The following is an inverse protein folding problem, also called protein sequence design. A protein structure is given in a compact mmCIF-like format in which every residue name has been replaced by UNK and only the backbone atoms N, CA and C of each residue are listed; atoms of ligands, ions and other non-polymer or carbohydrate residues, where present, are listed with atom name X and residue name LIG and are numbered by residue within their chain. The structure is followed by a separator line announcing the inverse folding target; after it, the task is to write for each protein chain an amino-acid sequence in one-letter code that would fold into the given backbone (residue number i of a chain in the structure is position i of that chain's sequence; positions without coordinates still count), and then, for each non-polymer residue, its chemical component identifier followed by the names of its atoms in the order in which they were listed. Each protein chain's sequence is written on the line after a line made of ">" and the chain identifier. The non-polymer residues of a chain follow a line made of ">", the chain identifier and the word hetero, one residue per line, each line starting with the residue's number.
data_IF_865503154853
#
_entry.id   IF_865503154853
#
_cell.length_a   1.000
_cell.length_b   1.000
_cell.length_c   1.000
_cell.angle_alpha   90.00
_cell.angle_beta   90.00
_cell.angle_gamma   90.00
#
_symmetry.space_group_name_H-M   'P 1'
#
loop_
_entity.id
_entity.type
_entity.pdbx_description
1 polymer ?
#
# COMPACT_ATOMS: atom_id res chain seq x y z
N UNK A 1 -8.36 -3.96 -13.08
CA UNK A 1 -7.33 -3.87 -12.25
C UNK A 1 -6.75 -4.73 -11.73
N UNK A 2 -5.60 -4.77 -11.27
CA UNK A 2 -5.34 -5.50 -10.54
C UNK A 2 -5.06 -4.52 -9.19
N UNK A 3 -5.69 -5.02 -7.81
CA UNK A 3 -4.99 -3.99 -6.42
C UNK A 3 -4.46 -4.83 -5.69
N UNK A 4 -3.59 -4.51 -5.15
CA UNK A 4 -2.60 -5.14 -4.17
C UNK A 4 -2.72 -4.92 -2.13
N UNK A 5 -2.79 -5.53 -1.57
CA UNK A 5 -2.76 -4.84 -0.14
C UNK A 5 -2.81 -6.11 0.86
N UNK A 6 -2.64 -5.49 2.30
CA UNK A 6 -1.58 -6.14 3.13
C UNK A 6 -0.92 -5.85 3.62
N UNK A 7 -0.64 -6.74 4.54
CA UNK A 7 0.45 -5.91 5.17
C UNK A 7 1.90 -6.56 4.58
N UNK A 8 2.06 -7.71 3.90
CA UNK A 8 3.19 -7.87 2.73
C UNK A 8 3.42 -6.60 1.59
N UNK A 9 2.10 -6.29 1.19
CA UNK A 9 2.86 -5.20 0.34
C UNK A 9 2.48 -4.09 0.61
N UNK A 10 2.01 -3.53 2.07
CA UNK A 10 2.55 -2.49 2.65
C UNK A 10 3.90 -2.60 2.47
N UNK A 11 4.37 -3.66 3.67
CA UNK A 11 5.75 -3.67 3.67
C UNK A 11 6.92 -3.75 2.79
N UNK A 12 6.01 -4.11 1.77
CA UNK A 12 7.66 -4.04 0.22
C UNK A 12 6.45 -2.76 -0.80
N UNK A 13 6.37 -1.37 -0.36
CA UNK A 13 5.61 -0.59 -1.20
C UNK A 13 6.84 -0.34 -1.77
N UNK A 14 8.06 0.02 -1.22
CA UNK A 14 9.18 0.31 -2.08
C UNK A 14 10.55 -0.47 -1.82
N UNK A 15 11.85 -0.06 -2.21
CA UNK A 15 12.54 -0.88 -1.38
C UNK A 15 13.31 -1.46 -0.59
N UNK A 16 13.01 -2.83 -0.32
CA UNK A 16 12.68 -3.49 0.89
C UNK A 16 14.18 -4.87 0.81
N UNK A 17 14.43 -4.70 1.98
CA UNK A 17 15.67 -5.99 2.17
C UNK A 17 14.17 -7.38 2.50
N UNK A 18 14.80 -8.35 1.60
CA UNK A 18 13.93 -9.52 1.73
C UNK A 18 15.29 -10.64 2.52
N UNK A 19 15.22 -11.26 3.40
CA UNK A 19 15.61 -11.85 4.16
C UNK A 19 16.04 -13.48 3.67
N UNK A 20 15.08 -13.79 3.00
CA UNK A 20 15.21 -15.25 2.39
C UNK A 20 16.65 -15.49 1.26
N UNK A 21 16.39 -14.25 0.54
CA UNK A 21 16.96 -14.53 -0.18
C UNK A 21 18.69 -13.46 -0.19
N UNK A 22 18.45 -12.39 0.79
CA UNK A 22 19.64 -11.72 1.64
C UNK A 22 19.66 -10.95 0.42
N UNK A 23 18.93 -9.98 -0.02
CA UNK A 23 19.24 -9.36 -1.04
C UNK A 23 18.20 -7.70 -0.80
N UNK A 24 18.10 -7.15 -1.35
CA UNK A 24 17.52 -5.37 -1.77
C UNK A 24 16.52 -5.96 -2.64
N UNK A 25 15.12 -5.77 -2.73
CA UNK A 25 14.25 -6.14 -3.89
C UNK A 25 13.85 -4.70 -4.30
N UNK A 26 13.22 -4.59 -5.08
CA UNK A 26 12.20 -3.23 -5.67
C UNK A 26 11.65 -3.20 -4.79
N UNK A 27 10.36 -2.40 -5.29
CA UNK A 27 8.90 -2.26 -4.83
C UNK A 27 8.37 -3.50 -5.88
N UNK A 28 7.24 -3.83 -4.56
CA UNK A 28 6.48 -5.21 -4.97
C UNK A 28 6.04 -4.59 -6.10
N UNK A 29 5.09 -3.49 -6.95
CA UNK A 29 4.48 -2.84 -7.48
C UNK A 29 5.30 -3.22 -9.05
N UNK A 30 6.99 -3.18 -8.92
CA UNK A 30 7.50 -3.63 -9.98
C UNK A 30 7.40 -4.84 -10.35
N UNK A 31 7.57 -5.83 -9.09
CA UNK A 31 7.59 -7.25 -9.50
C UNK A 31 6.35 -7.77 -9.89
N UNK A 32 5.18 -7.40 -9.39
CA UNK A 32 4.30 -7.84 -9.47
C UNK A 32 3.15 -7.83 -10.81
N UNK A 33 3.96 -6.32 -11.07
CA UNK A 33 2.74 -5.95 -12.13
C UNK A 33 1.44 -5.15 -11.70
N UNK A 34 1.47 -5.01 -10.35
CA UNK A 34 -0.19 -4.96 -9.89
C UNK A 34 -0.47 -3.21 -10.36
N UNK A 35 -1.88 -2.72 -10.78
CA UNK A 35 -1.85 -1.73 -11.25
C UNK A 35 -2.30 -0.46 -10.08
N UNK A 36 -2.44 -1.19 -8.82
CA UNK A 36 -2.63 -0.18 -7.42
C UNK A 36 -2.33 -1.23 -6.17
N UNK A 37 -1.64 -0.52 -5.42
CA UNK A 37 -1.29 -1.14 -3.98
C UNK A 37 -2.06 -0.25 -2.96
N UNK A 38 -3.01 -1.23 -2.07
CA UNK A 38 -3.13 -0.39 -0.82
C UNK A 38 -2.31 -0.84 0.45
N UNK A 39 -1.59 0.49 1.09
CA UNK A 39 -1.41 0.27 2.22
C UNK A 39 -1.23 0.68 3.71
N UNK A 40 -1.00 0.08 4.87
CA UNK A 40 -1.80 0.04 5.90
C UNK A 40 -3.31 0.06 5.95
N UNK A 41 -3.96 0.78 6.68
CA UNK A 41 -5.63 0.42 7.02
C UNK A 41 -6.35 0.29 5.80
N UNK A 42 -7.10 -0.75 5.27
CA UNK A 42 -7.47 -0.60 3.90
C UNK A 42 -8.90 -0.05 4.05
N UNK A 43 -9.82 0.14 4.84
CA UNK A 43 -10.70 -0.20 5.09
C UNK A 43 -11.72 1.68 4.27
N UNK A 44 -11.06 2.49 4.81
CA UNK A 44 -11.43 3.59 3.85
C UNK A 44 -11.02 3.84 2.61
N UNK A 45 -10.20 3.18 2.44
CA UNK A 45 -9.19 3.38 0.61
C UNK A 45 -9.91 2.51 -0.25
N UNK A 46 -10.37 1.15 0.42
CA UNK A 46 -10.86 0.27 -1.03
C UNK A 46 -12.42 0.43 -0.95
N UNK A 47 -12.83 1.20 0.18
CA UNK A 47 -14.19 2.00 -0.61
C UNK A 47 -14.10 2.89 -1.94
N UNK A 48 -13.20 3.75 -1.50
CA UNK A 48 -13.02 5.08 -2.38
C UNK A 48 -12.50 4.46 -3.57
N UNK A 49 -11.51 3.06 -3.60
CA UNK A 49 -11.35 2.59 -4.60
C UNK A 49 -12.44 2.01 -5.41
N UNK A 50 -13.18 1.57 -4.97
CA UNK A 50 -14.69 0.76 -5.33
C UNK A 50 -15.69 1.52 -5.99
N UNK A 51 -15.54 3.35 -5.41
CA UNK A 51 -16.48 3.71 -5.78
C UNK A 51 -16.09 4.34 -7.21
N UNK A 52 -14.55 4.63 -7.05
CA UNK A 52 -13.61 5.02 -8.60
C UNK A 52 -13.99 4.12 -9.36
N UNK A 53 -13.93 2.69 -9.06
CA UNK A 53 -14.05 2.06 -10.35
C UNK A 53 -15.88 1.66 -10.64
N UNK A 54 -16.58 2.13 -10.04
CA UNK A 54 -18.23 1.76 -10.18
C UNK A 54 -18.25 2.49 -11.46
N UNK A 55 -18.22 3.25 -12.23
CA UNK A 55 -17.80 3.48 -13.68
C UNK A 55 -17.26 3.61 -14.45
N UNK A 56 -15.99 2.75 -14.38
CA UNK A 56 -14.99 2.29 -15.11
C UNK A 56 -13.76 2.11 -14.48
N UNK A 57 -12.45 1.94 -15.08
CA UNK A 57 -11.27 2.15 -14.59
C UNK A 57 -10.95 3.34 -14.99
N UNK A 58 -10.93 4.53 -13.96
CA UNK A 58 -9.83 5.69 -14.49
C UNK A 58 -8.92 5.87 -13.37
N UNK A 59 -7.20 5.63 -13.80
CA UNK A 59 -6.39 5.81 -13.28
C UNK A 59 -5.95 7.09 -13.01
N UNK A 60 -6.57 8.22 -13.24
CA UNK A 60 -6.55 9.49 -13.00
C UNK A 60 -6.95 9.31 -11.22
N UNK A 61 -8.44 9.38 -11.15
CA UNK A 61 -9.00 9.27 -9.89
C UNK A 61 -8.23 8.40 -8.98
N UNK A 62 -7.98 7.09 -9.28
CA UNK A 62 -7.34 6.32 -8.50
C UNK A 62 -5.99 6.55 -7.87
N UNK A 63 -4.96 7.28 -8.95
CA UNK A 63 -3.79 8.09 -8.07
C UNK A 63 -4.03 9.11 -7.42
N UNK A 64 -4.85 9.87 -7.73
CA UNK A 64 -5.15 10.97 -6.24
C UNK A 64 -5.69 10.56 -4.88
N UNK A 65 -6.53 9.19 -5.11
CA UNK A 65 -6.68 8.49 -3.67
C UNK A 65 -5.34 8.95 -2.60
N UNK A 66 -5.75 8.92 -1.03
CA UNK A 66 -4.51 9.15 -0.49
C UNK A 66 -4.19 7.52 -0.33
N UNK A 67 -2.93 6.87 0.60
CA UNK A 67 -2.50 5.92 1.18
C UNK A 67 -2.64 4.86 -0.45
N UNK A 68 -1.93 5.07 -1.55
CA UNK A 68 -2.20 4.10 -2.34
C UNK A 68 -0.75 4.52 -3.03
N UNK A 69 -0.25 3.39 -3.80
CA UNK A 69 1.13 3.01 -4.85
C UNK A 69 0.63 2.71 -6.23
N UNK A 70 1.59 3.24 -6.93
CA UNK A 70 1.06 2.79 -7.81
C UNK A 70 2.70 3.14 -8.97
N UNK A 71 3.16 2.29 -10.02
CA UNK A 71 4.31 2.69 -10.85
C UNK A 71 3.65 3.87 -11.72
N UNK A 72 4.57 5.05 -12.18
CA UNK A 72 4.03 5.61 -13.05
C UNK A 72 5.61 5.90 -13.84
N UNK A 73 5.50 6.64 -14.75
CA UNK A 73 6.43 7.27 -15.39
C UNK A 73 7.28 8.80 -15.19
N UNK A 74 8.39 9.07 -15.60
CA UNK A 74 9.32 10.41 -15.83
C UNK A 74 8.10 11.42 -15.38
N UNK A 75 7.45 11.24 -16.64
CA UNK A 75 6.86 12.75 -17.28
C UNK A 75 5.25 13.00 -15.94
N UNK A 76 4.79 11.83 -15.19
CA UNK A 76 3.94 12.20 -14.14
C UNK A 76 4.36 12.53 -13.12
N UNK A 77 5.36 12.32 -12.89
CA UNK A 77 6.31 12.38 -11.18
C UNK A 77 7.12 13.70 -11.45
N UNK A 78 7.51 14.09 -12.83
CA UNK A 78 8.01 16.10 -13.39
C UNK A 78 6.49 16.40 -12.82
N UNK A 79 5.47 16.34 -13.01
CA UNK A 79 4.29 17.09 -12.51
C UNK A 79 3.85 17.21 -11.29
N UNK A 80 4.18 16.42 -10.64
CA UNK A 80 4.12 16.40 -8.82
C UNK A 80 4.76 17.78 -8.40
N UNK A 81 4.09 18.19 -7.55
CA UNK A 81 4.54 19.47 -6.48
C UNK A 81 5.65 19.40 -5.82
N UNK A 82 7.02 20.10 -6.29
CA UNK A 82 8.34 19.30 -5.76
C UNK A 82 8.07 19.95 -4.07
N UNK A 83 6.99 20.37 -3.55
CA UNK A 83 7.10 21.19 -2.12
C UNK A 83 6.26 19.83 -1.31
N UNK A 84 5.64 19.10 -2.08
CA UNK A 84 5.05 17.69 -1.33
C UNK A 84 5.40 17.09 -1.54
N UNK A 85 6.22 16.38 -2.14
CA UNK A 85 7.22 15.17 -3.06
C UNK A 85 8.61 14.92 -2.41
N UNK A 86 8.52 13.58 -1.90
CA UNK A 86 9.87 13.68 -1.59
C UNK A 86 10.58 12.26 -2.67
N UNK A 87 11.26 12.91 -2.68
CA UNK A 87 12.40 11.56 -3.93
C UNK A 87 12.98 11.30 -3.24
N UNK A 88 12.91 9.57 -2.96
CA UNK A 88 14.16 9.15 -2.24
C UNK A 88 15.05 8.53 -3.16
N UNK A 89 15.98 7.99 -2.78
CA UNK A 89 16.96 7.23 -3.32
C UNK A 89 16.76 6.15 -4.63
N UNK A 90 17.15 5.98 -5.31
CA UNK A 90 16.46 4.95 -6.20
C UNK A 90 16.67 3.43 -6.02
N UNK A 91 16.03 1.93 -6.71
CA UNK A 91 16.67 1.38 -6.12
C UNK A 91 18.27 0.53 -6.20
N UNK A 92 18.44 1.09 -7.46
CA UNK A 92 19.70 1.01 -8.27
C UNK A 92 20.70 1.78 -6.83
N UNK A 93 20.59 2.69 -6.65
CA UNK A 93 21.22 3.58 -5.24
C UNK A 93 21.22 2.68 -4.69
N UNK A 94 20.51 2.35 -3.96
CA UNK A 94 20.33 1.42 -2.62
C UNK A 94 20.87 0.36 -2.62
N UNK A 95 21.17 -0.66 -3.64
CA UNK A 95 21.62 -1.67 -4.45
C UNK A 95 22.77 -1.44 -4.05
N UNK A 96 23.55 -0.23 -4.40
CA UNK A 96 24.85 0.40 -4.11
C UNK A 96 25.65 0.96 -3.48
N UNK A 97 25.07 1.46 -2.65
CA UNK A 97 25.34 2.10 -1.39
C UNK A 97 24.40 1.75 -0.15
N UNK A 98 24.61 0.92 0.71
CA UNK A 98 23.81 0.57 2.09
C UNK A 98 23.02 1.84 3.05
N UNK A 99 24.11 2.96 2.80
CA UNK A 99 23.72 4.21 3.34
C UNK A 99 22.59 4.55 2.68
N UNK A 100 22.31 4.62 1.63
CA UNK A 100 20.96 5.29 0.57
C UNK A 100 19.77 4.38 1.22
N UNK A 101 20.39 3.16 1.11
CA UNK A 101 18.90 2.14 1.88
C UNK A 101 18.57 2.80 2.89
N UNK A 102 19.56 2.77 3.73
CA UNK A 102 19.51 3.21 5.39
C UNK A 102 18.82 4.71 5.38
N UNK A 103 18.90 6.03 4.94
CA UNK A 103 18.37 6.86 4.95
C UNK A 103 16.65 7.42 3.68
N UNK A 104 16.62 5.89 2.94
CA UNK A 104 15.18 5.88 2.70
C UNK A 104 14.82 5.77 3.80
N UNK A 105 14.94 3.96 4.36
CA UNK A 105 13.92 3.47 5.35
C UNK A 105 13.94 4.66 6.50
N UNK A 106 15.19 5.48 7.44
CA UNK A 106 14.63 6.35 8.29
C UNK A 106 13.80 7.28 7.58
N UNK A 107 13.66 7.67 6.55
CA UNK A 107 12.54 8.67 6.15
C UNK A 107 11.05 7.97 5.68
N UNK A 108 11.02 6.83 5.30
CA UNK A 108 10.10 6.42 5.35
C UNK A 108 9.22 6.13 6.88
N UNK A 109 9.99 5.57 7.46
CA UNK A 109 9.52 5.30 8.46
C UNK A 109 9.08 6.42 9.85
N UNK A 110 10.20 7.20 9.73
CA UNK A 110 9.60 8.79 10.18
C UNK A 110 8.08 9.56 9.43
N UNK A 111 8.25 9.12 8.30
CA UNK A 111 6.91 9.74 7.77
C UNK A 111 5.25 8.63 8.23
N UNK A 112 5.85 7.37 8.15
CA UNK A 112 4.82 6.45 8.75
C UNK A 112 4.29 6.46 10.07
N UNK A 113 4.96 7.28 11.03
CA UNK A 113 4.76 7.55 12.01
C UNK A 113 4.18 9.24 12.46
N UNK A 114 4.14 9.42 11.38
CA UNK A 114 3.40 11.45 11.68
C UNK A 114 1.82 11.07 11.60
N UNK A 115 1.89 11.55 12.79
CA UNK A 115 0.10 11.42 12.69
C UNK A 115 -0.90 12.39 11.49
N UNK A 116 -0.43 13.20 11.22
CA UNK A 116 -0.91 14.18 9.86
C UNK A 116 0.23 14.07 8.48
N UNK A 117 1.08 13.10 7.77
CA UNK A 117 1.87 13.06 6.94
C UNK A 117 1.20 13.64 5.63
N UNK A 118 1.65 14.67 4.59
CA UNK A 118 0.88 15.17 3.59
C UNK A 118 1.85 15.14 2.33
N UNK A 119 2.99 14.17 2.56
CA UNK A 119 4.25 14.11 1.10
C UNK A 119 4.07 12.95 0.79
N UNK A 120 4.01 12.83 -0.79
CA UNK A 120 3.86 11.85 -1.81
C UNK A 120 5.44 11.50 -1.47
N UNK A 121 5.83 9.95 -1.13
CA UNK A 121 6.94 9.27 -1.58
C UNK A 121 7.57 8.59 -3.26
N UNK A 122 8.39 8.83 -3.59
CA UNK A 122 8.76 8.78 -5.12
C UNK A 122 10.14 7.92 -5.00
N UNK A 123 10.06 6.73 -5.51
CA UNK A 123 11.67 6.03 -5.42
C UNK A 123 11.57 5.97 -6.97
N UNK A 124 13.13 5.51 -7.76
CA UNK A 124 12.90 5.18 -9.11
C UNK A 124 13.32 3.56 -9.29
N UNK A 125 12.81 2.90 -10.12
CA UNK A 125 13.20 1.53 -10.49
C UNK A 125 13.16 1.78 -11.92
N UNK A 126 14.34 1.19 -12.53
CA UNK A 126 14.82 1.61 -13.57
C UNK A 126 14.20 2.49 -14.52
N UNK A 127 13.39 2.48 -15.28
CA UNK A 127 12.94 3.35 -16.05
C UNK A 127 11.32 3.87 -15.44
N UNK A 128 11.21 3.63 -14.84
CA UNK A 128 9.83 4.10 -13.83
C UNK A 128 9.91 4.31 -12.40
N UNK A 129 8.89 5.02 -11.78
CA UNK A 129 9.19 5.08 -10.46
C UNK A 129 7.64 4.52 -9.47
N UNK A 130 8.17 4.13 -8.40
CA UNK A 130 7.15 3.64 -7.44
C UNK A 130 6.47 4.83 -7.03
N UNK A 131 5.02 5.42 -6.43
CA UNK A 131 5.02 6.90 -5.91
C UNK A 131 4.12 6.11 -5.05
N UNK A 132 3.93 6.81 -4.29
CA UNK A 132 3.11 5.59 -2.43
C UNK A 132 2.60 7.47 -2.47
N UNK A 133 1.44 7.74 -2.70
CA UNK A 133 0.66 8.91 -1.81
C UNK A 133 0.68 9.16 -0.28
N UNK A 134 0.56 10.27 0.07
CA UNK A 134 0.18 10.25 1.30
C UNK A 134 -0.64 9.59 2.43
N UNK A 135 -0.61 8.59 3.61
CA UNK A 135 -1.56 7.57 4.16
C UNK A 135 -2.91 8.82 4.57
N UNK A 136 -3.71 7.69 4.58
CA UNK A 136 -5.34 8.44 5.27
C UNK A 136 -4.86 8.70 6.88
N UNK A 137 -5.70 10.17 7.53
CA UNK A 137 -5.80 10.02 8.67
C UNK A 137 -6.33 8.89 9.54
N UNK A 138 -6.41 8.60 10.95
CA UNK A 138 -6.67 8.07 11.75
C UNK A 138 -8.23 7.66 11.53
N UNK A 139 -8.82 6.56 11.61
CA UNK A 139 -10.37 5.96 11.20
C UNK A 139 -10.60 6.45 12.87
N UNK A 140 -12.17 7.25 13.03
CA UNK A 140 -12.38 7.49 14.01
C UNK A 140 -13.39 6.28 14.43
N UNK A 141 -13.74 6.40 15.88
CA UNK A 141 -14.85 5.41 16.45
C UNK A 141 -15.91 4.62 15.79
N UNK A 142 -16.68 5.96 14.98
CA UNK A 142 -17.71 5.27 14.38
C UNK A 142 -17.58 4.61 13.03
N UNK A 143 -16.23 4.89 12.12
CA UNK A 143 -16.05 4.51 11.07
C UNK A 143 -15.33 3.00 11.16
N UNK A 144 -14.72 2.72 12.43
CA UNK A 144 -14.13 1.44 12.81
C UNK A 144 -15.64 0.37 13.25
N UNK A 145 -16.16 1.24 13.91
CA UNK A 145 -17.83 0.64 14.54
C UNK A 145 -17.83 0.08 13.03
N UNK A 146 -18.57 1.37 12.70
CA UNK A 146 -19.08 0.90 11.01
C UNK A 146 -18.97 -0.37 10.37
N UNK A 147 -17.28 -0.50 9.74
CA UNK A 147 -16.64 -1.33 9.64
C UNK A 147 -17.11 -2.95 9.89
N UNK A 148 -16.86 -3.28 11.73
CA UNK A 148 -17.12 -4.49 12.18
C UNK A 148 -18.83 -4.75 12.23
N UNK A 149 -19.65 -3.99 12.10
CA UNK A 149 -20.99 -3.73 11.92
C UNK A 149 -21.86 -4.62 10.58
N UNK A 150 -20.59 -4.23 9.60
CA UNK A 150 -21.28 -4.88 8.42
C UNK A 150 -21.87 -6.64 8.60
N UNK A 151 -22.71 -6.72 7.75
CA UNK A 151 -23.74 -8.01 8.07
C UNK A 151 -22.58 -9.48 7.11
N UNK A 152 -21.67 -9.14 8.01
CA UNK A 152 -20.77 -10.75 7.78
C UNK A 152 -21.57 -12.00 8.18
N UNK A 153 -20.74 -12.96 7.32
CA UNK A 153 -21.67 -14.63 7.40
C UNK A 153 -21.61 -14.61 8.88
N UNK A 154 -20.61 -14.17 9.06
CA UNK A 154 -19.96 -15.14 10.76
C UNK A 154 -19.74 -16.21 11.07
N UNK A 155 -20.46 -17.21 9.86
CA UNK A 155 -20.67 -18.73 10.03
C UNK A 155 -19.31 -19.46 9.18
N UNK A 156 -19.03 -20.59 10.34
CA UNK A 156 -17.80 -21.33 9.46
C UNK A 156 -17.59 -21.10 7.79
N UNK A 157 -16.16 -21.42 7.38
CA UNK A 157 -15.95 -21.65 6.03
C UNK A 157 -16.52 -22.90 5.78
N UNK A 158 -17.21 -22.96 4.34
CA UNK A 158 -18.07 -23.21 3.69
C UNK A 158 -17.21 -25.05 3.57
N UNK A 159 -15.63 -25.49 3.84
CA UNK A 159 -14.83 -25.99 3.54
C UNK A 159 -14.93 -27.52 4.71
N UNK A 160 -15.31 -26.83 5.78
CA UNK A 160 -15.77 -27.43 7.05
C UNK A 160 -17.14 -28.62 6.91
N UNK A 161 -17.90 -27.98 6.28
CA UNK A 161 -19.14 -29.07 5.92
C UNK A 161 -18.91 -30.68 6.02
N UNK A 162 -19.45 -31.19 6.96
CA UNK A 162 -19.77 -32.49 7.48
C UNK A 162 -17.93 -32.84 8.01
N UNK A 163 -17.70 -31.98 8.29
CA UNK A 163 -15.92 -32.13 9.08
C UNK A 163 -16.05 -32.55 10.74
N UNK A 164 -17.04 -32.65 11.05
CA UNK A 164 -17.62 -32.71 12.45
C UNK A 164 -17.65 -31.14 13.10
N UNK A 165 -17.58 -30.89 14.50
CA UNK A 165 -17.95 -29.94 15.61
C UNK A 165 -16.59 -29.08 15.24
N UNK A 166 -16.76 -27.28 15.03
CA UNK A 166 -15.57 -26.53 15.28
C UNK A 166 -15.74 -26.00 16.68
N UNK A 167 -14.49 -26.58 17.41
CA UNK A 167 -14.67 -26.21 19.13
C UNK A 167 -14.74 -24.45 18.91
N UNK A 168 -14.25 -24.18 18.56
CA UNK A 168 -14.28 -22.66 18.13
C UNK A 168 -15.41 -21.75 17.82
N UNK A 169 -16.17 -22.39 16.87
CA UNK A 169 -17.35 -22.16 16.83
C UNK A 169 -18.75 -22.24 17.24
N UNK A 170 -18.58 -23.19 18.43
CA UNK A 170 -19.75 -23.48 19.41
C UNK A 170 -19.52 -23.10 20.81
N UNK A 171 -19.03 -21.75 20.83
CA UNK A 171 -18.50 -21.26 21.86
C UNK A 171 -18.61 -19.34 21.60
N UNK A 172 -19.61 -19.32 20.64
CA UNK A 172 -20.03 -18.53 20.39
C UNK A 172 -21.38 -18.41 20.43
#
# INVERSE_FOLDING_TARGET
>A
PVVIGGIEASLRRLTHYDYWSDSLHPSILADSGADLLIYGMGERVIQQVARAMNNGFNAKLLRNIRQVGFMADRSYVERLDPTRTIRLHSYEECVADKRAFGKNFTRIETLSNLMEPDETLVEGVGDRYAVITPPNATLTTEELDHSFDLPYERAPHPRYRGRGDIPAWEMI
#
